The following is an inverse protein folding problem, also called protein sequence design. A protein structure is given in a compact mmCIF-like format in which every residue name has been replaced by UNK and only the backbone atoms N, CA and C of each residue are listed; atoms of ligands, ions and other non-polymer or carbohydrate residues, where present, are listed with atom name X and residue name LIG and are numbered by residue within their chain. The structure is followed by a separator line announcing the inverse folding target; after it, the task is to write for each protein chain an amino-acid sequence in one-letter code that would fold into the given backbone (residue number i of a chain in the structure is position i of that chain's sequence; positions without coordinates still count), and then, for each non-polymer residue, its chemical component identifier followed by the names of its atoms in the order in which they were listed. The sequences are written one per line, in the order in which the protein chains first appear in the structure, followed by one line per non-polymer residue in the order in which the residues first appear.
data_IF_507048507131
#
_entry.id   IF_507048507131
#
_cell.length_a   1.000
_cell.length_b   1.000
_cell.length_c   1.000
_cell.angle_alpha   90.00
_cell.angle_beta   90.00
_cell.angle_gamma   90.00
#
_symmetry.space_group_name_H-M   'P 1'
#
loop_
_entity.id
_entity.type
_entity.pdbx_description
1 polymer ?
#
# COMPACT_ATOMS: atom_id res chain seq x y z
N UNK A 1 -15.35 -17.59 9.78
CA UNK A 1 -15.76 -19.47 9.66
C UNK A 1 -15.45 -19.60 8.49
N UNK A 2 -14.35 -19.63 7.90
CA UNK A 2 -13.93 -19.92 6.30
C UNK A 2 -13.65 -21.58 6.53
N UNK A 3 -14.52 -22.57 6.24
CA UNK A 3 -14.39 -23.99 6.33
C UNK A 3 -13.18 -24.44 5.75
N UNK A 4 -13.00 -25.82 6.48
CA UNK A 4 -11.35 -26.44 6.47
C UNK A 4 -11.38 -26.87 5.39
N UNK A 5 -12.18 -26.70 3.88
CA UNK A 5 -11.94 -27.56 2.74
C UNK A 5 -10.96 -26.64 1.83
N UNK A 6 -10.67 -25.49 2.13
CA UNK A 6 -9.69 -24.58 1.72
C UNK A 6 -8.49 -24.57 1.94
N UNK A 7 -7.82 -25.88 2.66
CA UNK A 7 -6.62 -25.51 3.20
C UNK A 7 -5.65 -26.89 2.80
N UNK A 8 -6.67 -27.97 1.98
CA UNK A 8 -6.25 -28.88 1.42
C UNK A 8 -5.76 -28.72 -0.03
N UNK A 9 -5.85 -27.80 -0.84
CA UNK A 9 -5.34 -27.37 -1.71
C UNK A 9 -3.62 -26.73 -1.67
N UNK A 10 -3.34 -26.48 -0.97
CA UNK A 10 -2.19 -26.07 -0.70
C UNK A 10 -0.96 -26.30 -1.03
N UNK A 11 -1.01 -28.02 -0.82
CA UNK A 11 0.46 -28.62 -0.79
C UNK A 11 1.39 -28.30 -2.31
N UNK A 12 0.57 -27.87 -3.61
CA UNK A 12 1.71 -27.74 -4.29
C UNK A 12 1.50 -26.53 -5.45
N UNK A 13 2.09 -24.62 -4.97
CA UNK A 13 1.38 -23.56 -5.82
C UNK A 13 1.88 -23.55 -7.50
N UNK A 14 3.21 -24.56 -7.59
CA UNK A 14 3.61 -24.41 -8.88
C UNK A 14 2.76 -25.16 -10.08
N UNK A 15 2.00 -26.18 -9.65
CA UNK A 15 1.10 -26.56 -10.83
C UNK A 15 -0.14 -26.08 -10.87
N UNK A 16 -0.23 -25.15 -10.11
CA UNK A 16 -2.03 -24.37 -10.39
C UNK A 16 -1.42 -23.68 -11.74
N UNK A 17 -0.76 -22.98 -12.07
CA UNK A 17 -0.32 -22.65 -13.25
C UNK A 17 -1.22 -23.27 -14.77
N UNK A 18 -1.23 -24.75 -14.79
CA UNK A 18 -1.65 -25.93 -15.19
C UNK A 18 -3.28 -25.98 -15.10
N UNK A 19 -4.10 -24.98 -14.13
CA UNK A 19 -5.48 -25.50 -14.16
C UNK A 19 -5.57 -24.65 -15.37
N UNK A 20 -7.58 -25.52 -15.66
CA UNK A 20 -8.03 -24.97 -16.85
C UNK A 20 -8.62 -23.46 -16.21
N UNK A 21 -9.02 -22.95 -17.71
CA UNK A 21 -8.82 -21.54 -16.85
C UNK A 21 -8.07 -20.06 -16.74
N UNK A 22 -6.90 -20.41 -16.53
CA UNK A 22 -5.97 -19.88 -16.25
C UNK A 22 -4.90 -18.81 -17.97
N UNK A 23 -5.64 -19.46 -18.66
CA UNK A 23 -5.12 -18.94 -20.42
C UNK A 23 -3.41 -19.00 -20.96
N UNK A 24 -3.14 -19.55 -19.62
CA UNK A 24 -1.25 -19.68 -19.74
C UNK A 24 -0.68 -20.86 -20.34
N UNK A 25 -1.49 -21.79 -20.27
CA UNK A 25 -0.91 -22.76 -20.67
C UNK A 25 -0.93 -22.88 -22.36
N UNK A 26 -1.65 -22.44 -23.37
CA UNK A 26 -1.58 -22.22 -24.82
C UNK A 26 -0.25 -21.30 -25.03
N UNK A 27 -0.02 -20.21 -24.25
CA UNK A 27 1.02 -19.45 -24.42
C UNK A 27 2.70 -19.88 -23.97
N UNK A 28 2.69 -20.84 -22.78
CA UNK A 28 3.94 -21.53 -22.50
C UNK A 28 3.98 -22.73 -23.37
N UNK A 29 3.10 -23.20 -24.27
CA UNK A 29 3.27 -24.06 -25.52
C UNK A 29 3.87 -23.50 -26.81
N UNK A 30 3.45 -22.31 -26.89
CA UNK A 30 3.81 -21.46 -28.18
C UNK A 30 5.45 -20.92 -27.68
N UNK A 31 5.69 -20.40 -26.56
CA UNK A 31 6.80 -20.33 -26.42
C UNK A 31 8.38 -21.60 -26.51
N UNK A 32 7.66 -22.66 -25.51
CA UNK A 32 8.40 -23.31 -25.42
C UNK A 32 8.78 -24.28 -27.12
N UNK A 33 7.24 -24.06 -28.01
CA UNK A 33 7.37 -24.56 -29.62
C UNK A 33 8.68 -23.62 -30.16
N UNK A 34 8.78 -21.89 -30.01
CA UNK A 34 9.55 -21.11 -30.44
C UNK A 34 10.75 -21.66 -29.96
N UNK A 35 10.86 -21.62 -28.44
CA UNK A 35 12.54 -22.15 -28.44
C UNK A 35 13.36 -23.33 -29.08
N UNK A 36 11.91 -24.49 -29.09
CA UNK A 36 12.61 -25.87 -29.65
C UNK A 36 13.19 -25.40 -31.51
N UNK A 37 12.37 -24.34 -32.32
CA UNK A 37 12.66 -23.76 -33.66
C UNK A 37 13.90 -22.82 -33.47
N UNK A 38 14.29 -22.36 -32.99
CA UNK A 38 15.19 -21.47 -31.94
C UNK A 38 16.69 -22.69 -32.09
N UNK A 39 15.96 -23.68 -31.24
CA UNK A 39 17.29 -24.25 -31.09
C UNK A 39 18.15 -25.24 -32.11
N UNK A 40 16.59 -25.96 -33.26
CA UNK A 40 16.93 -26.40 -34.37
C UNK A 40 17.48 -25.64 -35.57
N UNK A 41 16.77 -24.31 -35.68
CA UNK A 41 17.88 -22.90 -36.39
C UNK A 41 18.64 -22.97 -36.39
N UNK A 42 19.38 -22.98 -35.26
CA UNK A 42 21.05 -22.65 -34.58
C UNK A 42 21.36 -23.36 -35.07
N UNK A 43 21.18 -24.38 -34.62
CA UNK A 43 22.28 -25.70 -34.97
C UNK A 43 22.30 -26.13 -36.49
N UNK A 44 21.35 -26.00 -37.39
CA UNK A 44 21.40 -25.80 -38.58
C UNK A 44 21.94 -24.85 -39.17
N UNK A 45 22.56 -23.76 -38.58
CA UNK A 45 22.75 -22.97 -39.39
C UNK A 45 24.80 -22.22 -39.33
N UNK A 46 24.51 -22.93 -38.10
CA UNK A 46 26.34 -23.03 -37.10
C UNK A 46 27.29 -23.78 -38.28
N UNK A 47 27.25 -25.39 -38.42
CA UNK A 47 27.99 -25.84 -39.36
C UNK A 47 28.28 -25.07 -40.58
N UNK A 48 27.06 -24.95 -41.25
CA UNK A 48 27.40 -23.88 -42.73
C UNK A 48 27.29 -22.51 -43.06
N UNK A 49 27.22 -21.73 -42.00
CA UNK A 49 27.16 -20.42 -42.04
C UNK A 49 26.42 -20.03 -43.49
N UNK A 50 25.28 -20.90 -43.95
CA UNK A 50 24.60 -20.24 -45.47
C UNK A 50 23.59 -19.29 -45.03
N UNK A 51 23.52 -18.21 -45.11
CA UNK A 51 22.15 -17.36 -45.17
C UNK A 51 21.47 -18.19 -46.11
N UNK A 52 21.72 -18.76 -46.95
CA UNK A 52 20.69 -19.39 -47.97
C UNK A 52 19.82 -20.49 -47.08
N UNK A 53 18.99 -21.00 -47.96
CA UNK A 53 18.04 -22.18 -46.97
C UNK A 53 16.77 -21.91 -45.79
N UNK A 54 16.27 -22.59 -45.59
CA UNK A 54 15.21 -22.91 -44.50
C UNK A 54 15.57 -22.43 -43.26
N UNK A 55 17.13 -23.07 -42.77
CA UNK A 55 17.26 -22.23 -41.59
C UNK A 55 17.08 -20.57 -40.34
N UNK A 56 17.95 -19.72 -41.53
CA UNK A 56 17.71 -18.25 -41.14
C UNK A 56 16.54 -18.06 -40.85
N UNK A 57 15.00 -18.92 -41.76
CA UNK A 57 13.54 -18.66 -41.17
C UNK A 57 12.95 -19.29 -40.28
N UNK A 58 13.66 -20.54 -39.79
CA UNK A 58 13.58 -21.60 -38.47
C UNK A 58 13.76 -20.43 -37.56
N UNK A 59 15.06 -19.84 -37.62
CA UNK A 59 15.65 -18.54 -36.62
C UNK A 59 14.56 -17.89 -36.03
N UNK A 60 14.14 -16.63 -37.56
CA UNK A 60 13.04 -15.55 -37.15
C UNK A 60 11.62 -16.26 -37.08
N UNK A 61 11.04 -17.23 -37.46
CA UNK A 61 10.02 -18.16 -36.71
C UNK A 61 9.97 -18.18 -35.86
N UNK A 62 10.87 -19.15 -35.20
CA UNK A 62 11.03 -19.50 -33.79
C UNK A 62 11.80 -18.66 -32.50
N UNK A 63 12.11 -17.21 -33.18
CA UNK A 63 12.25 -16.15 -32.40
C UNK A 63 10.90 -15.41 -31.82
N UNK A 64 9.98 -15.51 -33.40
CA UNK A 64 8.96 -14.32 -33.23
C UNK A 64 8.04 -15.56 -32.24
N UNK A 65 7.78 -17.03 -32.13
CA UNK A 65 6.89 -17.71 -31.51
C UNK A 65 7.46 -17.37 -30.13
N UNK A 66 8.38 -17.50 -29.88
CA UNK A 66 8.88 -17.28 -28.17
C UNK A 66 8.93 -16.35 -27.96
N UNK A 67 9.26 -15.14 -28.40
CA UNK A 67 8.73 -13.58 -27.69
C UNK A 67 7.15 -13.64 -27.67
N UNK A 68 6.47 -13.86 -28.80
CA UNK A 68 4.92 -13.21 -28.53
C UNK A 68 4.43 -14.58 -27.83
N UNK A 69 4.77 -15.40 -27.54
CA UNK A 69 4.46 -16.67 -26.23
C UNK A 69 4.69 -16.28 -24.99
N UNK A 70 6.19 -15.38 -24.77
CA UNK A 70 6.55 -14.95 -23.58
C UNK A 70 5.38 -13.61 -23.32
N UNK A 71 5.72 -13.00 -24.36
CA UNK A 71 4.51 -11.33 -24.36
C UNK A 71 2.86 -11.76 -24.11
N UNK A 72 2.25 -12.94 -24.63
CA UNK A 72 1.00 -13.02 -24.56
C UNK A 72 1.16 -13.96 -23.13
N UNK A 73 1.74 -15.06 -22.72
CA UNK A 73 1.71 -14.93 -21.13
C UNK A 73 1.74 -13.91 -20.52
N UNK A 74 2.95 -13.43 -20.53
CA UNK A 74 3.09 -12.32 -19.20
C UNK A 74 1.22 -11.42 -19.11
N UNK A 75 0.88 -10.94 -20.59
CA UNK A 75 -0.06 -10.34 -20.34
C UNK A 75 -1.25 -11.41 -19.89
N UNK A 76 -1.43 -12.19 -20.20
CA UNK A 76 -2.28 -13.47 -19.55
C UNK A 76 -2.40 -13.16 -17.95
N UNK A 77 -1.39 -13.13 -17.62
CA UNK A 77 -0.83 -13.10 -16.12
C UNK A 77 -1.09 -12.04 -15.51
N UNK A 78 -0.73 -10.82 -15.92
CA UNK A 78 -0.74 -9.20 -15.31
C UNK A 78 -2.41 -9.17 -15.70
N UNK A 79 -2.77 -9.35 -16.30
CA UNK A 79 -4.74 -9.00 -16.87
C UNK A 79 -5.66 -9.68 -15.47
N UNK A 80 -4.99 -10.81 -14.82
CA UNK A 80 -5.81 -11.25 -13.78
C UNK A 80 -5.84 -10.27 -12.25
N UNK A 81 -4.66 -9.38 -12.40
CA UNK A 81 -4.37 -8.27 -11.19
C UNK A 81 -4.52 -6.53 -12.02
N UNK A 82 -4.07 -6.84 -13.18
CA UNK A 82 -4.23 -5.20 -13.20
C UNK A 82 -4.73 -4.88 -15.03
N UNK A 83 -4.65 -3.58 -15.82
CA UNK A 83 -4.78 -3.67 -16.75
C UNK A 83 -3.14 -4.00 -17.27
N UNK A 84 -2.91 -4.73 -18.07
CA UNK A 84 -1.21 -4.67 -18.64
C UNK A 84 -1.07 -4.18 -19.58
N UNK A 85 -1.77 -2.99 -19.80
CA UNK A 85 -0.91 -1.66 -20.36
C UNK A 85 -0.28 0.02 -19.70
N UNK A 86 -0.76 -0.26 -18.04
CA UNK A 86 -0.52 0.24 -17.13
C UNK A 86 0.82 0.16 -16.47
N UNK A 87 0.62 -1.59 -16.80
CA UNK A 87 2.27 -2.19 -16.01
C UNK A 87 3.04 -1.35 -16.20
N UNK A 88 3.88 -1.55 -17.19
CA UNK A 88 5.42 -0.76 -17.46
C UNK A 88 5.63 0.67 -16.94
N UNK A 89 4.24 1.72 -16.80
CA UNK A 89 4.32 2.65 -16.17
C UNK A 89 4.39 2.82 -14.96
N UNK A 90 3.69 1.82 -13.84
CA UNK A 90 3.76 1.37 -12.53
C UNK A 90 4.66 1.06 -12.02
N UNK A 91 5.40 0.29 -12.97
CA UNK A 91 6.70 -0.49 -12.59
C UNK A 91 7.37 0.96 -12.47
N UNK A 92 7.95 1.31 -13.59
CA UNK A 92 8.89 2.13 -13.89
C UNK A 92 8.50 3.90 -12.74
N UNK A 93 7.57 3.71 -12.52
CA UNK A 93 6.98 4.88 -11.57
C UNK A 93 7.82 4.26 -9.80
N UNK A 94 7.27 3.37 -9.34
CA UNK A 94 7.70 2.54 -8.21
C UNK A 94 9.04 2.44 -8.40
N UNK A 95 9.48 1.90 -8.89
CA UNK A 95 11.03 2.07 -9.44
C UNK A 95 11.59 2.90 -9.05
N UNK A 96 11.08 4.23 -10.14
CA UNK A 96 11.52 5.53 -9.39
C UNK A 96 11.50 6.09 -7.85
N UNK A 97 10.09 5.89 -7.64
CA UNK A 97 10.04 6.29 -5.95
C UNK A 97 10.35 5.64 -5.31
N UNK A 98 10.79 4.44 -5.13
CA UNK A 98 11.68 3.58 -4.36
C UNK A 98 13.15 3.74 -4.46
N UNK A 99 13.75 4.30 -5.20
CA UNK A 99 15.09 5.25 -5.30
C UNK A 99 15.22 6.30 -4.61
N UNK A 100 13.79 7.03 -4.38
CA UNK A 100 13.88 8.43 -3.96
C UNK A 100 14.11 8.51 -2.10
N UNK A 101 14.68 9.87 -2.43
CA UNK A 101 14.83 10.07 -1.01
C UNK A 101 14.21 9.40 0.79
N UNK A 102 14.95 9.22 1.58
CA UNK A 102 14.44 8.58 2.76
C UNK A 102 13.82 10.03 3.83
N UNK A 103 12.96 9.87 4.18
CA UNK A 103 12.31 10.96 4.93
C UNK A 103 11.77 10.46 5.87
N UNK A 104 11.87 11.29 7.15
CA UNK A 104 10.76 11.12 8.27
C UNK A 104 10.87 12.38 8.44
N UNK A 105 9.48 12.36 8.68
CA UNK A 105 8.55 13.55 9.12
C UNK A 105 7.80 13.72 10.25
N UNK A 106 7.57 14.54 10.96
CA UNK A 106 7.50 14.64 12.80
C UNK A 106 6.09 15.37 12.80
N UNK A 107 5.04 15.26 13.28
CA UNK A 107 3.87 16.25 13.58
C UNK A 107 2.96 15.83 13.72
N UNK A 108 1.63 16.19 13.16
CA UNK A 108 -0.27 15.85 13.65
C UNK A 108 -0.55 17.04 12.58
N UNK A 109 -1.95 16.94 12.20
CA UNK A 109 -2.91 17.68 12.09
C UNK A 109 -2.83 17.41 10.51
N UNK A 110 -3.63 18.63 9.64
CA UNK A 110 -3.55 18.77 8.17
C UNK A 110 -2.60 19.55 7.42
N UNK A 111 -1.36 19.71 8.60
CA UNK A 111 -0.31 20.10 7.76
C UNK A 111 0.49 18.83 7.46
N UNK A 112 0.49 18.06 8.31
CA UNK A 112 1.97 17.04 7.94
C UNK A 112 1.03 16.18 6.72
N UNK A 113 -0.48 15.94 6.76
CA UNK A 113 -0.80 15.52 5.82
C UNK A 113 -0.97 15.55 4.50
N UNK A 114 -0.27 17.28 4.40
CA UNK A 114 -0.78 17.54 3.17
C UNK A 114 0.76 17.68 2.60
N UNK A 115 1.76 17.65 3.42
CA UNK A 115 3.45 17.64 3.19
C UNK A 115 3.09 16.21 2.96
N UNK A 116 2.99 15.17 3.54
CA UNK A 116 2.72 13.59 2.93
C UNK A 116 2.00 13.03 1.89
N UNK A 117 1.56 13.90 1.41
CA UNK A 117 0.48 14.01 0.06
C UNK A 117 1.63 14.48 -0.99
N UNK A 118 2.32 15.49 -0.54
CA UNK A 118 3.57 15.87 -1.70
C UNK A 118 4.51 15.46 -2.18
N UNK A 119 4.81 14.75 -1.06
CA UNK A 119 6.37 13.80 -0.71
C UNK A 119 5.74 12.62 -1.45
N UNK A 120 4.64 11.74 -1.28
CA UNK A 120 4.38 10.70 -2.00
C UNK A 120 4.84 10.70 -3.61
N UNK A 121 4.72 11.60 -4.07
CA UNK A 121 4.56 11.80 -5.81
C UNK A 121 6.25 11.97 -6.05
N UNK A 122 7.00 12.27 -4.90
CA UNK A 122 8.57 12.07 -4.92
C UNK A 122 9.44 10.95 -4.62
N UNK A 123 8.71 10.42 -3.18
CA UNK A 123 9.46 9.29 -2.68
C UNK A 123 8.68 8.21 -2.22
N UNK A 124 9.00 6.70 -2.16
CA UNK A 124 8.49 6.05 -1.21
C UNK A 124 8.53 5.58 0.09
N UNK A 125 10.18 6.32 0.37
CA UNK A 125 10.66 5.94 1.34
C UNK A 125 9.93 7.16 2.39
N UNK A 126 8.70 7.48 2.43
CA UNK A 126 8.64 8.24 3.58
C UNK A 126 8.03 7.77 5.24
N UNK A 127 8.45 8.44 6.15
CA UNK A 127 7.67 7.80 7.55
C UNK A 127 7.08 8.78 8.14
N UNK A 128 6.12 8.91 8.21
CA UNK A 128 5.48 9.67 9.51
C UNK A 128 5.12 9.52 10.87
N UNK A 129 5.53 10.44 11.56
CA UNK A 129 5.53 10.03 13.25
C UNK A 129 4.62 10.62 13.83
N UNK A 130 3.67 10.73 13.81
CA UNK A 130 2.52 11.41 13.90
C UNK A 130 1.78 11.30 16.02
N UNK A 131 1.92 12.63 16.17
CA UNK A 131 1.63 12.83 17.42
C UNK A 131 -0.32 12.26 17.43
N UNK A 132 -0.15 11.86 18.79
CA UNK A 132 -1.41 11.34 19.17
C UNK A 132 -2.29 11.76 20.20
N UNK A 133 -1.81 13.05 20.91
CA UNK A 133 -2.44 13.81 21.87
C UNK A 133 -3.85 14.63 22.04
N UNK A 134 -4.29 14.73 20.48
CA UNK A 134 -5.61 14.99 20.38
C UNK A 134 -6.47 14.54 21.74
N UNK A 135 -7.79 15.45 21.53
CA UNK A 135 -8.59 15.25 22.30
C UNK A 135 -9.86 15.95 22.67
N UNK A 136 -9.77 16.38 21.01
CA UNK A 136 -11.50 17.12 20.18
C UNK A 136 -12.08 16.19 19.42
N UNK A 137 -13.54 16.77 19.23
CA UNK A 137 -14.77 15.41 18.32
C UNK A 137 -14.74 14.51 18.69
N UNK A 138 -14.93 14.50 17.46
CA UNK A 138 -15.48 12.75 17.28
C UNK A 138 -14.24 11.44 17.61
N UNK A 139 -12.86 12.25 17.78
CA UNK A 139 -11.81 11.52 17.96
C UNK A 139 -11.44 11.85 19.48
N UNK A 140 -11.50 13.05 20.05
CA UNK A 140 -11.48 12.71 21.41
C UNK A 140 -13.10 11.34 22.39
N UNK A 141 -13.96 11.68 21.82
CA UNK A 141 -15.47 11.15 22.43
C UNK A 141 -14.57 9.03 22.13
N UNK A 142 -14.16 8.62 20.68
CA UNK A 142 -13.29 7.33 20.67
C UNK A 142 -12.49 7.05 21.46
N UNK A 143 -11.24 7.89 21.60
CA UNK A 143 -10.46 7.49 22.66
C UNK A 143 -10.70 7.42 24.18
N UNK A 144 -11.99 8.04 24.80
CA UNK A 144 -12.69 7.75 26.12
C UNK A 144 -13.33 6.59 26.05
N UNK A 145 -13.63 6.67 25.38
CA UNK A 145 -14.88 5.21 25.04
C UNK A 145 -14.02 3.60 25.21
N UNK A 146 -12.82 3.75 24.52
CA UNK A 146 -12.12 2.58 24.09
C UNK A 146 -10.48 2.78 24.36
N UNK A 147 -10.07 3.79 25.43
CA UNK A 147 -9.06 3.83 26.06
C UNK A 147 -7.73 3.58 25.20
N UNK A 148 -7.91 4.32 24.08
CA UNK A 148 -6.58 4.51 22.34
C UNK A 148 -6.35 5.94 22.87
N UNK A 149 -4.93 6.18 22.00
CA UNK A 149 -4.51 6.88 21.45
C UNK A 149 -5.08 7.96 20.48
N UNK A 150 -5.13 8.66 19.95
CA UNK A 150 -6.06 10.08 19.24
C UNK A 150 -5.54 9.58 18.11
N UNK A 151 -7.06 8.87 17.37
CA UNK A 151 -6.67 8.07 15.88
C UNK A 151 -6.60 8.99 14.24
N UNK A 152 -7.29 10.56 14.85
CA UNK A 152 -7.74 11.02 13.96
C UNK A 152 -6.61 11.60 12.86
N UNK A 153 -5.77 12.11 13.53
CA UNK A 153 -4.16 12.35 12.59
C UNK A 153 -3.77 11.57 11.99
N UNK A 154 -3.89 10.13 12.66
CA UNK A 154 -2.91 8.77 11.72
C UNK A 154 -3.93 8.43 10.99
N UNK A 155 -5.37 8.72 10.65
CA UNK A 155 -5.79 8.19 9.58
C UNK A 155 -6.05 9.07 8.41
N UNK A 156 -5.45 10.47 9.05
CA UNK A 156 -5.29 11.56 7.78
C UNK A 156 -4.02 11.26 7.11
N UNK A 157 -3.01 10.92 7.62
CA UNK A 157 -1.76 10.93 7.50
C UNK A 157 -1.84 9.49 6.36
N UNK A 158 -1.98 8.06 6.86
CA UNK A 158 -2.74 6.98 6.43
C UNK A 158 -3.05 7.41 4.62
N UNK A 159 -4.36 8.34 5.18
CA UNK A 159 -5.17 8.54 3.90
C UNK A 159 -4.18 9.59 2.86
N UNK A 160 -3.39 9.82 3.62
CA UNK A 160 -2.47 11.20 2.67
C UNK A 160 -1.19 9.54 1.74
N UNK A 161 -1.03 8.52 2.82
CA UNK A 161 0.39 8.25 1.99
C UNK A 161 -0.55 6.49 0.86
N UNK A 162 -1.98 6.73 0.75
CA UNK A 162 -2.14 5.47 0.22
C UNK A 162 -2.51 5.82 -1.12
N UNK A 163 -2.33 4.88 -1.90
CA UNK A 163 -1.70 4.75 -3.36
C UNK A 163 -3.06 4.85 -4.03
N UNK A 164 -4.64 3.95 -3.48
CA UNK A 164 -5.18 3.76 -4.10
C UNK A 164 -6.40 5.11 -4.22
N UNK A 165 -7.05 5.96 -5.29
CA UNK A 165 -7.71 6.80 -5.65
C UNK A 165 -8.97 6.70 -4.94
N UNK A 166 -9.23 5.72 -4.46
CA UNK A 166 -10.70 5.58 -3.73
C UNK A 166 -10.71 5.66 -1.87
N UNK A 167 -9.21 5.28 -1.78
CA UNK A 167 -8.59 4.99 0.00
C UNK A 167 -9.02 6.18 0.46
N UNK A 168 -8.56 7.54 0.08
CA UNK A 168 -8.83 8.73 0.66
C UNK A 168 -9.83 8.80 1.44
N UNK A 169 -11.16 8.83 -0.22
CA UNK A 169 -12.77 9.23 0.39
C UNK A 169 -12.85 8.27 1.07
N UNK A 170 -12.90 7.01 1.04
CA UNK A 170 -13.33 6.01 1.80
C UNK A 170 -12.84 6.89 3.62
N UNK A 171 -11.70 6.88 3.79
CA UNK A 171 -11.03 6.67 5.38
C UNK A 171 -11.92 8.76 5.85
N UNK A 172 -11.83 9.32 4.82
CA UNK A 172 -12.53 10.75 5.31
C UNK A 172 -14.08 10.18 5.25
N UNK A 173 -14.50 9.95 5.12
CA UNK A 173 -16.17 9.30 4.98
C UNK A 173 -16.78 9.97 6.36
N UNK A 174 -17.82 10.41 6.33
CA UNK A 174 -18.26 10.76 7.62
C UNK A 174 -19.70 10.85 7.31
N UNK A 175 -20.07 9.65 8.42
CA UNK A 175 -21.43 9.25 8.47
C UNK A 175 -22.34 10.46 9.15
N UNK A 176 -23.61 10.36 8.16
CA UNK A 176 -24.54 11.81 8.47
C UNK A 176 -25.69 10.75 9.43
N UNK A 177 -26.19 9.51 9.41
CA UNK A 177 -27.10 9.18 10.26
C UNK A 177 -26.86 8.20 10.61
N UNK A 178 -28.00 7.55 11.68
CA UNK A 178 -27.79 6.29 12.64
C UNK A 178 -26.67 6.40 13.52
N UNK A 179 -26.58 4.75 14.37
CA UNK A 179 -25.55 5.15 15.36
C UNK A 179 -23.92 5.52 15.30
N UNK A 180 -23.85 5.82 13.53
CA UNK A 180 -22.54 5.75 13.41
C UNK A 180 -22.32 7.46 13.01
N UNK A 181 -23.42 8.16 13.71
CA UNK A 181 -23.55 9.32 13.12
C UNK A 181 -22.12 10.04 13.27
N UNK A 182 -21.94 11.20 13.18
CA UNK A 182 -20.22 11.71 13.47
C UNK A 182 -19.15 11.11 13.46
N UNK A 183 -18.95 9.70 13.54
CA UNK A 183 -18.00 9.13 12.99
C UNK A 183 -17.49 8.94 11.76
N UNK A 184 -16.16 9.78 11.30
CA UNK A 184 -15.39 8.64 10.23
C UNK A 184 -15.19 7.44 10.17
N UNK A 185 -15.26 6.91 8.89
CA UNK A 185 -14.84 4.99 8.55
C UNK A 185 -13.79 4.97 8.78
N UNK A 186 -12.48 5.93 8.63
CA UNK A 186 -11.40 5.55 9.33
C UNK A 186 -10.93 5.59 10.49
N UNK A 187 -11.50 6.49 11.52
CA UNK A 187 -11.38 6.33 12.79
C UNK A 187 -11.86 5.08 12.83
N UNK A 188 -13.24 4.48 12.90
CA UNK A 188 -13.74 3.44 13.12
C UNK A 188 -12.71 2.07 12.63
N UNK A 189 -12.39 1.83 11.48
CA UNK A 189 -11.04 1.31 11.05
C UNK A 189 -10.02 0.90 11.57
N UNK A 190 -9.38 2.46 12.30
CA UNK A 190 -8.39 1.96 13.16
C UNK A 190 -8.34 1.57 14.45
N UNK A 191 -10.03 2.02 15.25
CA UNK A 191 -10.39 1.55 16.24
C UNK A 191 -10.58 -0.10 16.61
N UNK A 192 -11.22 -0.87 15.21
CA UNK A 192 -11.54 -2.07 14.83
C UNK A 192 -10.34 -2.26 14.77
N UNK A 193 -9.41 -2.20 14.43
CA UNK A 193 -7.90 -2.75 14.37
C UNK A 193 -7.14 -3.15 15.89
N UNK A 194 -7.28 -2.09 16.21
CA UNK A 194 -6.88 -2.09 17.73
C UNK A 194 -7.94 -2.87 18.37
N UNK A 195 -9.07 -2.94 18.26
CA UNK A 195 -9.93 -3.86 19.32
C UNK A 195 -9.78 -5.38 18.44
N UNK A 196 -8.93 -5.93 17.36
CA UNK A 196 -8.72 -7.29 16.78
C UNK A 196 -7.17 -7.54 17.28
N UNK A 197 -6.70 -6.80 16.90
CA UNK A 197 -5.11 -7.02 17.11
C UNK A 197 -4.75 -6.96 19.12
N UNK A 198 -5.36 -5.79 19.62
CA UNK A 198 -5.42 -5.84 21.20
C UNK A 198 -3.96 -4.85 21.47
N UNK A 199 -2.83 -4.44 20.56
CA UNK A 199 -2.25 -3.73 20.61
C UNK A 199 -2.28 -2.68 19.71
N UNK A 200 -1.92 -1.43 19.95
CA UNK A 200 -1.70 -0.30 19.08
C UNK A 200 -1.14 -0.26 18.43
N UNK A 201 0.17 -0.50 18.57
CA UNK A 201 1.47 -0.22 17.35
C UNK A 201 1.42 -1.57 16.76
N UNK A 202 0.80 -2.94 16.68
CA UNK A 202 0.55 -3.98 15.46
C UNK A 202 -0.78 -3.25 14.90
N UNK A 203 -1.92 -2.99 15.61
CA UNK A 203 -2.86 -2.61 14.68
C UNK A 203 -2.53 -1.31 13.88
N UNK A 204 -1.64 -0.47 13.87
CA UNK A 204 -1.27 0.47 13.17
C UNK A 204 -0.47 -0.17 12.18
N UNK A 205 0.74 -1.35 12.32
CA UNK A 205 1.34 -2.25 11.57
C UNK A 205 0.25 -2.76 10.52
N UNK A 206 -0.33 -3.50 11.01
CA UNK A 206 -1.61 -3.86 10.13
C UNK A 206 -2.59 -2.81 8.76
N UNK A 207 -2.88 -1.77 9.91
CA UNK A 207 -3.25 -0.49 8.87
C UNK A 207 -2.15 -0.36 7.49
N UNK A 208 -1.28 0.12 8.19
CA UNK A 208 0.08 0.41 6.61
C UNK A 208 -0.23 -0.93 5.88
N UNK A 209 0.11 -1.89 6.45
CA UNK A 209 -0.38 -2.95 5.25
C UNK A 209 -1.33 -3.25 4.00
N UNK A 210 -2.98 -3.27 5.08
CA UNK A 210 -3.43 -3.33 4.40
C UNK A 210 -4.01 -1.81 3.70
N UNK A 211 -3.68 -0.98 3.77
CA UNK A 211 -3.78 0.17 3.15
C UNK A 211 -2.83 0.39 1.63
N UNK A 212 -1.88 -0.47 2.07
CA UNK A 212 -0.24 -0.38 0.86
C UNK A 212 0.07 0.87 0.66
N UNK A 213 0.79 1.83 1.47
CA UNK A 213 0.91 2.95 1.93
C UNK A 213 2.59 2.74 0.77
N UNK A 214 2.56 4.50 0.39
CA UNK A 214 3.81 4.60 -0.20
C UNK A 214 4.61 5.25 1.09
N UNK A 215 5.06 4.34 1.38
CA UNK A 215 5.72 4.52 2.79
C UNK A 215 5.11 4.31 4.11
N UNK A 216 5.40 4.96 5.39
CA UNK A 216 4.70 4.58 6.83
C UNK A 216 4.27 5.34 7.64
N UNK A 217 3.21 4.90 8.31
CA UNK A 217 2.68 6.14 9.71
C UNK A 217 2.76 5.59 10.46
N UNK A 218 3.44 5.91 11.68
CA UNK A 218 3.65 5.64 13.03
C UNK A 218 3.61 6.51 13.92
N UNK A 219 2.36 5.61 14.92
CA UNK A 219 2.58 6.68 16.45
C UNK A 219 3.15 7.41 16.46
N UNK A 220 3.66 8.28 17.60
CA UNK A 220 4.94 9.00 18.25
C UNK A 220 4.65 8.23 19.64
N UNK A 221 3.64 7.74 20.13
CA UNK A 221 4.01 6.71 21.34
C UNK A 221 2.33 5.67 21.50
N UNK A 222 2.27 3.91 21.04
CA UNK A 222 1.45 3.38 21.63
C UNK A 222 0.04 3.92 22.64
N UNK A 223 0.73 4.41 23.99
CA UNK A 223 0.07 5.13 25.01
C UNK A 223 -0.97 6.36 24.40
N UNK A 224 -1.98 5.76 25.30
CA UNK A 224 -2.89 7.24 25.53
C UNK A 224 -2.74 8.65 26.03
N UNK A 225 -1.66 9.13 25.30
CA UNK A 225 -1.10 10.38 26.19
C UNK A 225 -1.57 11.67 25.73
N UNK A 226 -1.98 12.44 27.04
CA UNK A 226 -2.26 13.92 26.83
C UNK A 226 -1.78 15.38 26.62
N UNK A 227 -1.61 16.03 26.03
CA UNK A 227 -0.82 17.10 25.97
C UNK A 227 -0.86 18.23 26.94
N UNK A 228 -0.02 18.60 27.95
CA UNK A 228 0.08 19.46 29.13
C UNK A 228 0.96 20.80 28.73
N UNK A 229 0.86 21.87 29.37
CA UNK A 229 1.52 22.99 29.22
C UNK A 229 1.48 23.64 30.16
N UNK A 230 2.53 24.42 31.02
CA UNK A 230 2.45 25.01 31.60
C UNK A 230 3.17 26.93 30.66
N UNK A 231 2.01 27.77 31.53
CA UNK A 231 2.52 29.28 31.18
C UNK A 231 2.96 30.14 31.68
N UNK A 232 3.76 30.94 31.27
CA UNK A 232 4.38 32.05 32.18
C UNK A 232 3.82 32.55 33.38
N UNK A 233 2.85 32.30 33.66
CA UNK A 233 2.44 32.97 34.74
C UNK A 233 2.55 31.48 36.24
N UNK A 234 2.46 30.37 35.67
CA UNK A 234 2.88 29.37 36.34
C UNK A 234 1.44 28.62 36.09
N UNK A 235 0.48 28.71 35.58
CA UNK A 235 -0.55 27.94 35.64
C UNK A 235 -0.42 26.73 34.38
N UNK A 236 -0.60 25.53 34.89
CA UNK A 236 -0.81 24.27 33.84
C UNK A 236 -2.28 24.04 33.72
N UNK A 237 -1.74 23.72 31.96
CA UNK A 237 -3.13 22.88 31.63
C UNK A 237 -3.23 21.96 30.77
N UNK A 238 -3.97 21.07 31.14
CA UNK A 238 -4.18 19.91 30.03
C UNK A 238 -5.28 19.92 29.24
N UNK A 239 -4.96 18.94 28.10
CA UNK A 239 -5.67 18.89 27.00
C UNK A 239 -5.67 20.01 25.80
N UNK A 240 -6.03 19.46 25.02
CA UNK A 240 -4.97 20.39 23.49
C UNK A 240 -6.21 21.19 22.96
N UNK A 241 -7.77 20.55 23.13
CA UNK A 241 -8.76 21.25 23.32
C UNK A 241 -8.98 22.74 24.30
N UNK A 242 -8.14 22.37 25.61
CA UNK A 242 -8.19 23.08 26.65
C UNK A 242 -6.95 24.39 26.33
N UNK A 243 -5.98 23.62 26.23
CA UNK A 243 -4.79 25.05 25.50
C UNK A 243 -5.41 25.67 24.37
N UNK A 244 -5.70 25.39 23.30
CA UNK A 244 -6.46 26.34 22.71
C UNK A 244 -7.37 27.91 22.95
N UNK A 245 -8.23 26.94 24.09
CA UNK A 245 -8.99 27.99 24.24
C UNK A 245 -8.13 29.16 25.69
N UNK A 246 -6.96 28.29 26.29
CA UNK A 246 -6.23 29.55 27.21
C UNK A 246 -5.24 30.37 26.43
N UNK A 247 -5.80 31.85 26.58
CA UNK A 247 -5.05 32.70 25.79
C UNK A 247 -4.02 32.27 27.08
N UNK A 248 -2.43 33.55 26.51
CA UNK A 248 -0.99 33.87 27.24
C UNK A 248 -0.14 33.13 26.46
N UNK A 249 1.07 33.57 27.10
CA UNK A 249 2.42 32.40 26.14
C UNK A 249 2.65 31.30 27.36
N UNK A 250 2.99 30.09 26.58
CA UNK A 250 3.43 28.69 26.97
C UNK A 250 4.48 28.86 27.03
N UNK A 251 5.27 28.21 28.48
CA UNK A 251 6.59 28.63 29.01
C UNK A 251 7.43 26.67 28.42
N UNK A 252 6.40 25.83 28.83
CA UNK A 252 6.40 24.30 28.31
C UNK A 252 5.69 23.72 28.34
N UNK A 253 6.19 22.99 27.39
CA UNK A 253 4.56 21.74 26.77
C UNK A 253 5.05 19.99 26.95
#
# INVERSE_FOLDING_TARGET
MWTGKARSLLRHPSWRWLYPGMRVKRYALLAALGALLLGLGLKGLLPSLSLGGAWPWALLLGGGLLVGGVWAMNRSMLSAFTDPHEVPVRVYVRRRLEAGPRVVAFGGGTGLSRVLRGLRERTANVTAIVAVTDDGGSTGRLRLAFGLPAVGDLVDCLSALSDHPALPRLLAYRFDRGELQGHTFGNLFLVTLNQVSGDFAEAIREANAILNLRGQVLPATPEAVRLKARFLDGEEVEGEVALRKRRGRVREV
#
